data_IF_831266547177
#
_entry.id   IF_831266547177
#
_cell.length_a   1.000
_cell.length_b   1.000
_cell.length_c   1.000
_cell.angle_alpha   90.00
_cell.angle_beta   90.00
_cell.angle_gamma   90.00
#
_symmetry.space_group_name_H-M   'P 1'
#
loop_
_entity.id
_entity.type
_entity.pdbx_description
1 polymer ?
#
# COMPACT_ATOMS: atom_id res chain seq x y z
N UNK A 1 11.44 -9.28 -8.41
CA UNK A 1 10.50 -8.24 -7.08
C UNK A 1 9.90 -6.76 -7.91
N UNK A 2 8.83 -6.84 -7.37
CA UNK A 2 8.08 -5.45 -7.87
C UNK A 2 8.28 -4.57 -6.70
N UNK A 3 9.11 -3.98 -6.36
CA UNK A 3 8.95 -2.76 -5.42
C UNK A 3 7.75 -1.77 -5.51
N UNK A 4 7.15 -1.57 -4.03
CA UNK A 4 6.12 -0.67 -4.43
C UNK A 4 6.44 0.85 -4.24
N UNK A 5 5.77 1.20 -4.86
CA UNK A 5 6.40 3.15 -5.31
C UNK A 5 6.50 3.67 -3.85
N UNK A 6 6.00 2.94 -3.25
CA UNK A 6 5.79 3.45 -1.23
C UNK A 6 6.95 3.93 -0.67
N UNK A 7 7.89 2.16 -1.06
CA UNK A 7 8.99 2.05 -0.64
C UNK A 7 10.02 2.10 -1.16
N UNK A 8 9.57 2.49 -2.43
CA UNK A 8 11.00 2.79 -3.23
C UNK A 8 11.93 4.03 -2.72
N UNK A 9 11.07 4.97 -2.16
CA UNK A 9 12.34 6.18 -1.53
C UNK A 9 13.13 5.49 -0.14
N UNK A 10 12.37 4.42 0.43
CA UNK A 10 13.13 4.25 1.29
C UNK A 10 14.41 2.68 1.10
N UNK A 11 14.22 2.24 -0.16
CA UNK A 11 15.25 1.69 -0.68
C UNK A 11 16.18 2.51 -1.21
N UNK A 12 16.12 3.25 -2.16
CA UNK A 12 17.12 4.79 -2.20
C UNK A 12 17.74 5.61 -1.27
N UNK A 13 17.19 5.80 0.02
CA UNK A 13 18.06 6.29 1.03
C UNK A 13 18.51 5.06 1.73
N UNK A 14 18.27 4.18 1.52
CA UNK A 14 18.87 2.55 2.38
C UNK A 14 20.03 2.77 1.69
N UNK A 15 20.38 2.59 0.30
CA UNK A 15 21.32 2.80 -0.55
C UNK A 15 22.78 4.17 -0.49
N UNK A 16 21.58 5.24 -0.75
CA UNK A 16 22.81 6.43 -0.69
C UNK A 16 23.08 6.86 1.10
N UNK A 17 22.42 6.39 1.91
CA UNK A 17 22.90 6.68 3.17
C UNK A 17 24.01 5.79 4.19
N UNK A 18 23.83 4.67 3.07
CA UNK A 18 24.82 3.67 3.96
C UNK A 18 23.42 3.30 4.67
N UNK A 19 22.25 2.64 5.43
CA UNK A 19 21.19 2.35 6.46
C UNK A 19 21.35 1.05 6.25
N UNK A 20 21.64 0.39 7.44
CA UNK A 20 20.85 -0.70 7.70
C UNK A 20 19.31 -0.75 8.22
N UNK A 21 19.14 -2.13 8.00
CA UNK A 21 17.77 -2.55 8.31
C UNK A 21 16.97 -1.81 9.72
N UNK A 22 18.27 -1.55 10.91
CA UNK A 22 17.82 -1.35 11.85
C UNK A 22 17.55 0.14 11.72
N UNK A 23 18.59 1.11 11.21
CA UNK A 23 18.29 2.06 11.01
C UNK A 23 16.54 2.58 10.33
N UNK A 24 16.76 1.87 8.89
CA UNK A 24 15.23 2.25 8.34
C UNK A 24 14.43 1.82 9.17
N UNK A 25 13.99 0.88 10.11
CA UNK A 25 12.94 0.40 11.00
C UNK A 25 12.86 1.80 12.33
N UNK A 26 13.77 2.43 12.45
CA UNK A 26 14.11 3.17 14.03
C UNK A 26 13.43 4.82 12.33
N UNK A 27 13.80 4.99 11.98
CA UNK A 27 13.19 6.28 11.20
C UNK A 27 11.51 6.20 10.78
N UNK A 28 11.34 4.65 10.35
CA UNK A 28 9.47 4.61 10.10
C UNK A 28 8.86 4.58 11.73
N UNK A 29 9.39 3.94 12.41
CA UNK A 29 9.16 4.70 13.65
C UNK A 29 8.75 5.77 14.50
N UNK A 30 9.56 6.52 13.90
CA UNK A 30 9.89 7.78 14.21
C UNK A 30 9.32 8.87 13.37
N UNK A 31 8.79 8.59 12.40
CA UNK A 31 7.43 9.00 11.62
C UNK A 31 8.81 9.94 10.33
N UNK A 32 9.90 9.48 10.34
CA UNK A 32 10.47 10.53 9.20
C UNK A 32 10.66 10.25 8.04
N UNK A 33 10.62 10.99 6.68
CA UNK A 33 10.11 10.56 5.64
C UNK A 33 12.23 10.81 4.88
N UNK A 34 12.06 9.57 4.40
CA UNK A 34 13.32 9.33 3.22
C UNK A 34 13.66 10.64 2.69
N UNK A 35 12.24 11.41 1.80
CA UNK A 35 12.75 11.76 1.02
C UNK A 35 13.71 13.26 1.83
N UNK A 36 13.71 13.38 3.22
CA UNK A 36 14.39 14.27 3.54
C UNK A 36 15.41 14.26 3.79
N UNK A 37 16.15 12.77 3.84
CA UNK A 37 17.16 12.73 4.16
C UNK A 37 18.32 12.99 4.06
N UNK A 38 18.26 13.73 2.16
CA UNK A 38 19.18 14.65 2.07
C UNK A 38 19.37 15.92 2.73
N UNK A 39 18.32 16.20 3.18
CA UNK A 39 18.72 17.60 4.01
C UNK A 39 19.25 17.38 5.68
N UNK A 40 18.75 16.35 6.35
CA UNK A 40 19.44 15.62 7.29
C UNK A 40 20.74 14.85 7.23
N UNK A 41 21.29 14.48 6.06
CA UNK A 41 22.20 13.84 5.95
C UNK A 41 23.39 15.24 5.46
N UNK A 42 23.53 16.01 6.12
CA UNK A 42 24.41 17.55 5.57
C UNK A 42 25.61 16.98 6.48
N UNK A 43 25.92 16.13 6.71
CA UNK A 43 27.12 15.47 7.21
C UNK A 43 28.99 15.90 6.14
N UNK A 44 28.58 15.68 4.94
CA UNK A 44 29.17 16.14 4.04
C UNK A 44 29.75 17.63 3.46
N UNK A 45 28.92 18.46 4.48
CA UNK A 45 29.23 19.79 4.49
C UNK A 45 30.24 20.22 5.18
N UNK A 46 29.59 19.78 7.30
CA UNK A 46 29.97 19.93 7.88
C UNK A 46 30.93 18.62 9.14
N UNK A 47 31.97 18.61 9.14
CA UNK A 47 32.48 17.24 9.86
C UNK A 47 31.95 17.29 11.24
N UNK A 48 31.27 18.12 11.45
CA UNK A 48 31.38 17.88 13.03
C UNK A 48 29.42 17.29 13.07
N UNK A 49 28.99 17.35 12.06
CA UNK A 49 27.57 17.12 11.78
C UNK A 49 27.74 15.45 11.97
N UNK A 50 26.96 14.75 12.96
CA UNK A 50 27.00 13.24 13.33
C UNK A 50 26.06 12.57 11.86
N UNK A 51 26.68 11.28 11.20
CA UNK A 51 26.23 10.75 10.08
C UNK A 51 24.98 10.71 10.54
N UNK A 52 24.07 10.67 9.61
CA UNK A 52 22.38 10.29 9.47
C UNK A 52 22.27 9.27 10.13
N UNK A 53 23.07 7.86 10.10
CA UNK A 53 22.51 6.70 11.08
C UNK A 53 22.31 7.06 11.91
N UNK A 54 23.65 7.55 12.75
CA UNK A 54 23.55 7.94 14.43
C UNK A 54 22.46 9.15 14.67
N UNK A 55 22.52 9.89 14.04
CA UNK A 55 21.42 10.64 14.46
C UNK A 55 19.88 10.19 14.67
N UNK A 56 19.54 9.27 13.43
CA UNK A 56 18.38 8.54 13.40
C UNK A 56 18.56 7.40 14.93
N UNK A 57 19.61 6.95 15.34
CA UNK A 57 19.46 6.06 16.58
C UNK A 57 19.34 7.15 17.48
N UNK A 58 20.18 8.21 17.58
CA UNK A 58 20.21 9.58 18.89
C UNK A 58 18.72 9.40 18.80
N UNK A 59 18.07 10.02 18.00
CA UNK A 59 16.40 10.79 17.67
C UNK A 59 15.30 9.49 18.38
N UNK A 60 16.10 7.76 18.00
CA UNK A 60 15.44 6.77 18.64
C UNK A 60 15.35 6.55 20.20
N UNK A 61 16.78 6.44 20.65
CA UNK A 61 16.84 6.58 22.18
C UNK A 61 16.24 7.33 22.67
N UNK A 62 16.12 8.91 22.71
CA UNK A 62 15.37 10.15 23.00
C UNK A 62 13.94 9.78 23.00
N UNK A 63 13.29 9.26 22.64
CA UNK A 63 12.21 9.08 22.26
C UNK A 63 11.46 7.95 22.93
N UNK A 64 12.07 7.14 22.96
CA UNK A 64 12.17 5.86 22.82
C UNK A 64 12.85 5.00 24.53
N UNK A 65 13.63 5.55 24.79
CA UNK A 65 14.93 5.16 25.82
C UNK A 65 15.55 4.01 25.49
N UNK A 66 15.37 3.23 24.10
CA UNK A 66 16.20 2.09 23.73
C UNK A 66 17.07 2.37 22.54
N UNK A 67 18.37 1.78 22.31
CA UNK A 67 18.95 1.80 21.28
C UNK A 67 18.87 1.23 19.91
N UNK A 68 17.84 -0.16 20.31
CA UNK A 68 17.58 -0.50 18.47
C UNK A 68 16.06 -0.80 19.16
N UNK A 69 15.32 -1.00 17.72
CA UNK A 69 13.65 -1.42 17.67
C UNK A 69 13.22 -2.79 18.12
N UNK A 70 12.37 -3.11 18.73
CA UNK A 70 12.23 -4.84 19.31
C UNK A 70 12.13 -6.08 18.21
N UNK A 71 11.23 -4.98 17.06
CA UNK A 71 11.24 -5.95 16.06
C UNK A 71 11.51 -5.24 14.35
N UNK A 72 12.76 -5.95 14.26
CA UNK A 72 13.49 -5.58 13.13
C UNK A 72 12.85 -5.92 11.72
N UNK A 73 12.00 -5.37 10.96
CA UNK A 73 11.76 -5.57 9.64
C UNK A 73 12.75 -4.96 8.71
N UNK A 74 12.60 -5.93 7.59
CA UNK A 74 13.42 -5.57 6.68
C UNK A 74 12.37 -4.76 5.17
N UNK A 75 13.17 -3.94 4.05
CA UNK A 75 12.19 -3.88 3.44
C UNK A 75 11.50 -4.77 2.61
N UNK A 76 12.25 -5.41 1.96
CA UNK A 76 12.18 -7.11 1.44
C UNK A 76 11.09 -7.31 2.17
N UNK A 77 10.80 -7.81 3.47
CA UNK A 77 9.62 -8.64 4.14
C UNK A 77 8.14 -7.57 3.74
N UNK A 78 8.41 -6.71 4.25
CA UNK A 78 7.58 -5.61 3.72
C UNK A 78 6.93 -5.63 2.45
N UNK A 79 7.64 -5.54 1.76
CA UNK A 79 6.81 -6.05 0.32
C UNK A 79 6.38 -7.41 0.00
N UNK A 80 7.20 -8.30 0.56
CA UNK A 80 6.37 -9.41 0.64
C UNK A 80 4.93 -9.56 1.15
N UNK A 81 4.70 -9.28 2.58
CA UNK A 81 3.77 -8.88 3.23
C UNK A 81 2.69 -7.87 2.44
N UNK A 82 3.24 -7.44 1.74
CA UNK A 82 1.92 -6.29 1.17
C UNK A 82 1.42 -6.98 -0.23
N UNK A 83 2.55 -7.52 -1.06
CA UNK A 83 2.30 -8.76 -2.13
C UNK A 83 0.93 -9.69 -2.04
N UNK A 84 1.04 -10.67 -0.76
CA UNK A 84 0.47 -11.22 0.05
C UNK A 84 -0.89 -10.40 0.28
N UNK A 85 -0.86 -9.88 1.06
CA UNK A 85 -1.98 -8.97 1.07
C UNK A 85 -3.08 -8.38 -0.08
N UNK A 86 -2.11 -8.17 -0.74
CA UNK A 86 -2.84 -7.64 -2.10
C UNK A 86 -3.70 -9.30 -3.08
N UNK A 87 -3.07 -10.10 -2.57
CA UNK A 87 -3.35 -11.22 -3.63
C UNK A 87 -4.53 -11.86 -2.57
N UNK A 88 -4.81 -12.12 -1.64
CA UNK A 88 -5.75 -12.54 -0.83
C UNK A 88 -6.72 -11.31 -0.85
N UNK A 89 -6.29 -10.16 -1.17
CA UNK A 89 -7.90 -9.36 -1.44
C UNK A 89 -8.50 -9.19 -2.74
N UNK A 90 -7.34 -9.58 -3.59
CA UNK A 90 -7.77 -9.83 -4.92
C UNK A 90 -9.09 -11.05 -4.91
N UNK A 91 -8.18 -12.73 -4.73
CA UNK A 91 -8.95 -13.68 -4.44
C UNK A 91 -10.51 -13.12 -3.42
N UNK A 92 -10.19 -12.73 -2.51
CA UNK A 92 -11.61 -12.33 -2.12
C UNK A 92 -12.80 -12.05 -2.72
N UNK A 93 -12.05 -10.73 -3.60
CA UNK A 93 -13.12 -10.00 -4.59
C UNK A 93 -13.53 -11.02 -5.70
N UNK A 94 -12.31 -11.90 -6.45
CA UNK A 94 -12.55 -12.87 -7.47
C UNK A 94 -13.77 -13.86 -6.73
N UNK A 95 -13.79 -14.23 -5.63
CA UNK A 95 -14.83 -15.00 -5.09
C UNK A 95 -15.90 -14.81 -4.91
N UNK A 96 -15.95 -13.14 -4.44
CA UNK A 96 -17.46 -12.31 -4.22
C UNK A 96 -18.00 -12.24 -5.57
N UNK A 97 -17.34 -12.16 -6.36
CA UNK A 97 -17.82 -11.46 -7.87
C UNK A 97 -18.51 -12.29 -9.03
N UNK A 98 -18.26 -13.76 -8.67
CA UNK A 98 -19.41 -14.82 -8.95
C UNK A 98 -20.68 -14.98 -8.55
N UNK A 99 -21.80 -14.75 -8.89
CA UNK A 99 -23.13 -14.50 -8.96
C UNK A 99 -23.66 -15.96 -9.33
N UNK A 100 -24.46 -16.73 -8.14
CA UNK A 100 -24.85 -18.07 -8.70
C UNK A 100 -25.78 -17.52 -9.98
N UNK A 101 -25.10 -18.75 -10.80
CA UNK A 101 -25.59 -18.67 -12.13
C UNK A 101 -26.90 -19.47 -11.94
N UNK A 102 -28.28 -18.43 -12.00
CA UNK A 102 -29.77 -19.00 -12.11
C UNK A 102 -30.02 -19.57 -13.37
N UNK A 103 -30.14 -21.18 -13.66
CA UNK A 103 -30.46 -21.66 -14.69
C UNK A 103 -31.53 -20.61 -15.42
N UNK A 104 -31.64 -20.36 -17.02
CA UNK A 104 -32.28 -20.07 -17.43
C UNK A 104 -33.14 -21.07 -18.31
N UNK A 105 -34.32 -20.54 -17.57
CA UNK A 105 -35.87 -21.35 -18.34
C UNK A 105 -36.06 -20.56 -19.63
N UNK A 106 -35.73 -21.01 -20.77
CA UNK A 106 -36.81 -20.72 -21.84
C UNK A 106 -38.56 -21.59 -21.78
N UNK A 107 -39.46 -20.58 -21.74
CA UNK A 107 -40.39 -21.30 -22.52
C UNK A 107 -41.26 -20.44 -23.59
N UNK A 108 -41.09 -20.95 -24.41
CA UNK A 108 -41.92 -20.38 -25.99
C UNK A 108 -43.43 -20.84 -25.91
N UNK A 109 -44.45 -19.72 -25.59
CA UNK A 109 -45.97 -20.56 -26.01
C UNK A 109 -47.43 -19.85 -25.98
N UNK A 110 -47.56 -18.98 -26.73
CA UNK A 110 -49.12 -18.85 -27.23
C UNK A 110 -49.94 -18.82 -26.29
N UNK A 111 -50.65 -17.85 -26.55
CA UNK A 111 -52.06 -17.45 -26.68
C UNK A 111 -52.77 -16.12 -26.03
N UNK A 112 -53.31 -15.50 -27.05
CA UNK A 112 -54.95 -15.12 -27.11
C UNK A 112 -55.29 -13.24 -26.92
N UNK A 113 -55.30 -12.86 -27.81
CA UNK A 113 -56.64 -12.08 -27.93
C UNK A 113 -56.52 -10.66 -27.97
N UNK A 114 -56.32 -9.97 -29.39
CA UNK A 114 -56.85 -8.63 -30.12
C UNK A 114 -58.31 -8.57 -29.51
N UNK A 115 -59.11 -7.54 -30.14
CA UNK A 115 -58.62 -5.99 -29.68
C UNK A 115 -59.64 -5.04 -29.14
N UNK A 116 -60.22 -4.08 -28.70
CA UNK A 116 -61.00 -3.07 -28.25
C UNK A 116 -60.63 -1.77 -28.83
N UNK A 117 -61.33 -0.71 -29.26
CA UNK A 117 -60.98 0.51 -30.24
C UNK A 117 -61.38 1.28 -29.64
N UNK A 118 -61.36 2.50 -28.74
CA UNK A 118 -61.59 3.75 -29.24
C UNK A 118 -61.18 5.29 -29.55
N UNK A 119 -61.22 5.50 -30.90
CA UNK A 119 -61.01 7.04 -31.58
C UNK A 119 -61.53 8.39 -29.79
N UNK A 120 -61.38 9.37 -30.93
CA UNK A 120 -61.80 10.49 -29.92
C UNK A 120 -60.15 11.51 -29.66
N UNK A 121 -59.91 12.44 -30.26
CA UNK A 121 -59.89 12.82 -30.97
C UNK A 121 -60.66 15.06 -30.65
N UNK A 122 -59.49 16.14 -31.25
CA UNK A 122 -59.69 17.36 -30.96
C UNK A 122 -59.55 17.71 -29.76
N UNK A 123 -59.09 19.43 -29.45
CA UNK A 123 -58.92 20.21 -30.79
C UNK A 123 -57.13 20.75 -30.76
#
# INVERSE_FOLDING_TARGET
MRTPPKLQPWFDARQRFRLSHIHIQMARELGLNPRKFGSLANDQQEPWKRPLAEFIAHCYSKRFGRSTPEHVQSLEEVVKRAEQRRSERRERKASKAVPPAGPQRTDSGSSGKLPDLHEHGSE
#
